data_IF_165124471380
#
_entry.id   IF_165124471380
#
_cell.length_a   1.000
_cell.length_b   1.000
_cell.length_c   1.000
_cell.angle_alpha   90.00
_cell.angle_beta   90.00
_cell.angle_gamma   90.00
#
_symmetry.space_group_name_H-M   'P 1'
#
loop_
_entity.id
_entity.type
_entity.pdbx_description
1 polymer ?
#
# COMPACT_ATOMS: atom_id res chain seq x y z
N UNK A 1 22.21 13.38 1.13
CA UNK A 1 20.75 13.82 1.23
C UNK A 1 20.71 15.42 2.18
N UNK A 2 20.12 16.38 1.31
CA UNK A 2 19.67 17.10 1.98
C UNK A 2 18.68 17.22 3.37
N UNK A 3 19.16 17.29 4.33
CA UNK A 3 17.46 17.28 5.30
C UNK A 3 16.83 18.06 5.08
N UNK A 4 15.57 17.60 4.63
CA UNK A 4 14.55 18.23 4.52
C UNK A 4 13.81 19.01 6.18
N UNK A 5 14.55 18.80 6.70
CA UNK A 5 14.32 20.09 8.51
C UNK A 5 13.26 20.92 8.47
N UNK A 6 13.94 21.80 7.93
CA UNK A 6 13.68 23.85 7.74
C UNK A 6 12.67 24.13 7.29
N UNK A 7 11.57 23.50 6.91
CA UNK A 7 9.86 24.57 6.69
C UNK A 7 8.92 23.37 7.33
N UNK A 8 8.98 23.39 8.73
CA UNK A 8 7.87 23.08 9.46
C UNK A 8 6.65 24.28 10.22
N UNK A 9 5.86 24.68 9.20
CA UNK A 9 5.04 25.78 10.27
C UNK A 9 3.92 24.38 10.81
N UNK A 10 3.17 24.46 11.77
CA UNK A 10 2.30 24.06 12.38
C UNK A 10 1.09 24.01 11.66
N UNK A 11 0.86 23.26 10.50
CA UNK A 11 -0.52 23.73 9.76
C UNK A 11 -1.36 22.15 11.07
N UNK A 12 -2.27 22.93 11.35
CA UNK A 12 -3.22 21.92 12.15
C UNK A 12 -3.74 20.76 11.62
N UNK A 13 -3.66 19.77 11.80
CA UNK A 13 -3.99 18.59 11.15
C UNK A 13 -5.72 18.37 10.35
N UNK A 14 -5.84 18.21 9.46
CA UNK A 14 -7.33 18.22 9.13
C UNK A 14 -7.64 16.96 9.77
N UNK A 15 -8.96 17.44 10.28
CA UNK A 15 -9.81 16.61 11.51
C UNK A 15 -10.77 15.56 10.39
N UNK A 16 -10.80 15.73 9.20
CA UNK A 16 -11.49 15.91 7.81
C UNK A 16 -11.25 15.02 6.96
N UNK A 17 -11.83 14.04 6.52
CA UNK A 17 -11.43 13.94 4.35
C UNK A 17 -11.59 15.50 3.59
N UNK A 18 -12.64 15.58 4.08
CA UNK A 18 -12.95 16.81 3.35
C UNK A 18 -12.30 17.82 3.40
N UNK A 19 -12.21 18.72 4.48
CA UNK A 19 -10.83 19.57 4.66
C UNK A 19 -9.79 19.41 4.05
N UNK A 20 -9.56 18.26 4.26
CA UNK A 20 -8.15 17.16 3.46
C UNK A 20 -7.93 17.84 1.74
N UNK A 21 -8.78 17.09 1.37
CA UNK A 21 -9.54 17.60 0.25
C UNK A 21 -9.24 18.60 -0.54
N UNK A 22 -9.77 19.25 0.39
CA UNK A 22 -10.48 20.87 0.05
C UNK A 22 -8.72 21.92 -0.03
N UNK A 23 -8.09 21.11 1.44
CA UNK A 23 -6.89 21.79 1.01
C UNK A 23 -5.58 21.69 0.20
N UNK A 24 -5.91 19.94 -0.35
CA UNK A 24 -5.11 19.79 -1.29
C UNK A 24 -5.78 20.31 -2.98
N UNK A 25 -6.71 20.61 -2.91
CA UNK A 25 -7.78 21.58 -4.23
C UNK A 25 -6.89 23.10 -4.33
N UNK A 26 -6.59 23.75 -3.46
CA UNK A 26 -6.10 25.06 -3.46
C UNK A 26 -4.05 24.93 -3.44
N UNK A 27 -3.59 23.79 -3.91
CA UNK A 27 -2.48 23.86 -4.31
C UNK A 27 -1.55 24.50 -3.22
N UNK A 28 -2.13 25.02 -2.15
CA UNK A 28 -1.32 25.55 -1.13
C UNK A 28 -0.79 24.33 -0.83
N UNK A 29 0.86 24.56 -0.86
CA UNK A 29 1.91 24.00 -0.77
C UNK A 29 1.42 23.44 0.53
N UNK A 30 1.35 22.32 1.02
CA UNK A 30 1.94 21.42 2.20
C UNK A 30 2.82 21.85 2.52
N UNK A 31 3.10 22.17 3.44
CA UNK A 31 4.39 22.03 4.42
C UNK A 31 3.96 20.78 4.30
N UNK A 32 5.02 19.86 3.69
CA UNK A 32 5.43 18.25 3.76
C UNK A 32 4.85 17.90 5.20
N UNK A 33 3.52 17.08 5.03
CA UNK A 33 3.39 16.15 6.39
C UNK A 33 4.32 15.82 6.33
N UNK A 34 4.58 15.77 7.76
CA UNK A 34 5.49 14.96 8.60
C UNK A 34 5.11 14.06 8.49
N UNK A 35 5.49 12.59 7.67
CA UNK A 35 5.24 10.99 7.65
C UNK A 35 6.10 10.48 8.41
N UNK A 36 5.56 10.80 10.41
CA UNK A 36 5.53 10.69 11.29
C UNK A 36 5.49 9.17 11.63
N UNK A 37 6.71 8.68 11.00
CA UNK A 37 7.01 6.85 11.13
C UNK A 37 7.49 6.35 12.63
N UNK A 38 6.93 5.60 13.14
CA UNK A 38 7.50 5.17 14.16
C UNK A 38 8.90 4.55 14.14
N UNK A 39 8.91 4.56 13.03
CA UNK A 39 10.79 3.34 12.31
C UNK A 39 11.31 4.24 11.38
N UNK A 40 11.01 5.12 11.54
CA UNK A 40 12.04 6.42 10.53
C UNK A 40 12.83 7.07 11.43
N UNK A 41 12.44 7.02 13.06
CA UNK A 41 13.84 6.93 13.91
C UNK A 41 14.35 5.73 13.98
N UNK A 42 13.90 4.49 13.41
CA UNK A 42 14.90 3.29 12.95
C UNK A 42 16.02 3.53 11.79
N UNK A 43 15.82 4.74 11.30
CA UNK A 43 17.01 5.49 10.11
C UNK A 43 17.15 6.87 10.63
N UNK A 44 16.71 7.53 11.38
CA UNK A 44 17.83 8.40 12.22
C UNK A 44 18.81 8.23 13.26
N UNK A 45 19.45 8.21 12.94
CA UNK A 45 20.56 8.54 13.48
C UNK A 45 21.57 7.49 14.62
N UNK A 46 21.15 6.41 14.92
CA UNK A 46 21.05 4.85 15.83
C UNK A 46 21.78 4.06 15.02
N UNK A 47 21.22 3.84 13.79
CA UNK A 47 21.41 2.84 13.10
C UNK A 47 22.41 3.14 11.55
N UNK A 48 22.87 4.57 11.33
CA UNK A 48 23.81 5.18 10.74
C UNK A 48 25.17 4.81 11.92
N UNK A 49 25.56 4.11 11.70
CA UNK A 49 27.00 3.92 11.61
C UNK A 49 27.58 4.66 10.91
N UNK A 50 27.92 6.42 12.12
CA UNK A 50 28.84 7.06 11.28
C UNK A 50 29.80 7.06 10.50
N UNK A 51 30.18 7.00 8.64
CA UNK A 51 30.83 7.05 7.90
C UNK A 51 30.72 5.69 7.31
N UNK A 52 30.02 4.85 7.25
CA UNK A 52 29.99 3.61 6.38
C UNK A 52 28.81 3.24 5.39
N UNK A 53 27.41 3.82 5.42
CA UNK A 53 26.21 3.71 4.52
C UNK A 53 26.04 2.31 4.41
N UNK A 54 25.89 1.76 5.70
CA UNK A 54 25.67 -0.02 5.75
C UNK A 54 24.00 0.03 6.75
N UNK A 55 23.41 -0.02 5.70
CA UNK A 55 21.62 -0.66 6.55
C UNK A 55 21.99 -2.12 6.90
N UNK A 56 21.62 -2.41 8.21
CA UNK A 56 21.67 -3.50 9.00
C UNK A 56 21.31 -4.46 8.99
N UNK A 57 21.47 -5.83 8.04
CA UNK A 57 21.05 -6.89 7.47
C UNK A 57 19.85 -7.04 8.56
N UNK A 58 20.06 -7.37 9.83
CA UNK A 58 18.98 -7.82 10.49
C UNK A 58 17.56 -7.04 10.66
N UNK A 59 18.21 -5.93 10.37
CA UNK A 59 17.33 -4.55 10.64
C UNK A 59 16.13 -3.95 9.40
N UNK A 60 16.46 -4.60 8.24
CA UNK A 60 15.80 -4.24 6.84
C UNK A 60 14.67 -5.54 6.81
N UNK A 61 13.43 -4.60 6.50
CA UNK A 61 12.34 -5.59 6.43
C UNK A 61 12.02 -5.84 4.88
N UNK A 62 12.81 -5.38 4.43
CA UNK A 62 12.79 -4.99 2.68
C UNK A 62 11.09 -4.49 1.95
N UNK A 63 10.89 -3.43 2.47
CA UNK A 63 9.83 -1.94 1.72
C UNK A 63 10.59 -1.23 0.76
N UNK A 64 11.91 -1.80 0.34
CA UNK A 64 12.38 -0.83 -0.85
C UNK A 64 12.53 0.31 -0.78
N UNK A 65 11.82 1.24 0.03
CA UNK A 65 11.51 2.61 -0.04
C UNK A 65 13.15 3.65 0.18
N UNK A 66 14.12 2.92 1.06
CA UNK A 66 15.49 3.49 1.17
C UNK A 66 16.32 3.21 -0.86
N UNK A 67 15.79 2.99 -1.31
CA UNK A 67 16.43 2.21 -2.53
C UNK A 67 16.21 3.50 -3.66
N UNK A 68 17.54 3.75 -4.20
CA UNK A 68 17.09 4.60 -5.09
C UNK A 68 17.55 3.95 -6.85
N UNK A 69 16.82 4.08 -7.64
CA UNK A 69 16.75 3.47 -9.18
C UNK A 69 18.88 3.04 -9.49
N UNK A 70 19.75 4.23 -9.02
CA UNK A 70 20.68 3.20 -9.56
C UNK A 70 21.43 2.70 -8.69
N UNK A 71 20.45 2.63 -7.23
CA UNK A 71 21.42 1.85 -6.11
C UNK A 71 20.86 0.57 -6.08
N UNK A 72 19.72 0.39 -6.84
CA UNK A 72 19.34 -1.24 -6.90
C UNK A 72 19.77 -2.42 -7.05
N UNK A 73 21.05 -2.03 -8.08
CA UNK A 73 21.36 -2.73 -8.09
C UNK A 73 22.90 -3.56 -7.04
N UNK A 74 22.80 -2.92 -5.89
CA UNK A 74 23.48 -3.22 -4.75
C UNK A 74 22.85 -3.73 -3.80
N UNK A 75 21.58 -4.29 -3.62
CA UNK A 75 20.64 -4.73 -3.38
C UNK A 75 20.79 -6.49 -3.71
N UNK A 76 20.63 -7.63 -2.18
CA UNK A 76 20.30 -9.16 -2.57
C UNK A 76 19.52 -9.66 -2.36
N UNK A 77 18.55 -10.58 -2.44
CA UNK A 77 17.43 -11.12 -2.81
C UNK A 77 16.72 -10.53 -1.80
N UNK A 78 17.28 -10.57 -0.60
CA UNK A 78 15.93 -10.07 0.54
C UNK A 78 15.91 -8.35 0.40
N UNK A 79 16.61 -7.45 -0.28
CA UNK A 79 16.20 -6.21 0.09
C UNK A 79 17.35 -5.07 0.68
N UNK A 80 18.19 -6.54 1.01
CA UNK A 80 19.70 -5.81 1.66
C UNK A 80 20.93 -5.42 1.24
N UNK A 81 21.47 -5.03 1.70
CA UNK A 81 22.76 -3.97 0.50
C UNK A 81 23.76 -5.33 0.70
N UNK A 82 24.03 -5.53 -0.61
CA UNK A 82 25.48 -6.57 -1.13
C UNK A 82 26.40 -5.71 -0.88
N UNK A 83 27.64 -6.09 -0.13
CA UNK A 83 29.06 -6.20 -0.54
C UNK A 83 29.75 -6.86 -1.71
N UNK A 84 29.57 -6.62 -2.80
CA UNK A 84 29.36 -6.55 -4.09
C UNK A 84 29.00 -7.74 -5.03
N UNK A 85 28.94 -7.28 -6.28
CA UNK A 85 28.69 -8.60 -7.09
C UNK A 85 27.33 -9.30 -7.55
N UNK A 86 26.29 -8.86 -7.88
CA UNK A 86 24.69 -9.21 -8.40
C UNK A 86 24.28 -8.68 -8.91
N UNK A 87 24.34 -8.20 -10.23
CA UNK A 87 23.73 -7.53 -11.09
C UNK A 87 22.69 -7.18 -11.71
N UNK A 88 21.77 -8.13 -11.59
CA UNK A 88 20.55 -8.85 -11.97
C UNK A 88 19.07 -9.00 -11.57
N UNK A 89 19.05 -8.93 -9.62
CA UNK A 89 18.00 -9.29 -8.92
C UNK A 89 16.98 -8.65 -9.07
N UNK A 90 16.56 -7.35 -9.14
CA UNK A 90 15.25 -7.19 -9.24
C UNK A 90 14.63 -6.97 -10.40
N UNK A 91 15.62 -7.12 -11.58
CA UNK A 91 15.19 -7.55 -12.82
C UNK A 91 14.35 -9.36 -12.80
N UNK A 92 15.13 -9.99 -12.55
CA UNK A 92 15.07 -11.21 -12.14
C UNK A 92 13.38 -11.62 -11.51
N UNK A 93 13.37 -11.06 -10.47
CA UNK A 93 12.13 -10.79 -9.84
C UNK A 93 11.02 -10.65 -10.50
N UNK A 94 11.97 -8.66 -10.56
CA UNK A 94 10.23 -8.30 -11.91
C UNK A 94 9.94 -9.44 -13.26
N UNK A 95 10.49 -10.20 -13.59
CA UNK A 95 10.23 -10.71 -14.76
C UNK A 95 8.86 -11.72 -14.30
N UNK A 96 9.12 -12.26 -13.28
CA UNK A 96 7.93 -13.19 -12.83
C UNK A 96 6.29 -12.58 -12.33
N UNK A 97 6.83 -11.30 -12.15
CA UNK A 97 5.88 -10.20 -11.44
C UNK A 97 4.11 -10.21 -12.70
N UNK A 98 3.33 -9.82 -11.97
CA UNK A 98 2.12 -9.41 -12.42
C UNK A 98 2.07 -10.41 -13.65
N UNK A 99 2.03 -11.70 -14.13
CA UNK A 99 2.41 -12.42 -15.08
C UNK A 99 0.58 -12.99 -15.48
N UNK A 100 -0.19 -13.04 -14.60
CA UNK A 100 -1.80 -13.93 -14.89
C UNK A 100 -1.37 -15.50 -13.92
N UNK A 101 -0.59 -15.67 -13.62
CA UNK A 101 0.20 -17.06 -13.02
C UNK A 101 0.33 -16.63 -10.93
N UNK A 102 0.28 -17.60 -10.60
CA UNK A 102 0.82 -18.04 -9.68
C UNK A 102 2.36 -17.73 -9.46
N UNK A 103 2.73 -16.62 -8.76
CA UNK A 103 4.18 -16.56 -8.55
C UNK A 103 4.25 -17.33 -6.89
N UNK A 104 6.31 -17.34 -6.73
CA UNK A 104 6.68 -17.63 -5.19
C UNK A 104 7.11 -16.49 -5.55
N UNK A 105 6.85 -15.71 -4.35
CA UNK A 105 7.54 -13.62 -4.46
C UNK A 105 8.88 -14.27 -3.98
N UNK A 106 9.38 -13.13 -4.59
CA UNK A 106 11.16 -13.06 -4.01
C UNK A 106 11.30 -11.55 -3.70
N UNK A 107 12.12 -11.31 -2.47
CA UNK A 107 12.89 -12.34 -1.98
C UNK A 107 12.94 -11.78 -0.53
N UNK A 108 13.19 -12.93 0.45
CA UNK A 108 12.78 -12.89 1.75
C UNK A 108 11.08 -12.77 2.28
N UNK A 109 9.87 -12.97 1.72
CA UNK A 109 8.69 -13.01 1.67
C UNK A 109 8.52 -12.85 3.20
N UNK A 110 8.92 -13.88 3.92
CA UNK A 110 8.94 -14.61 5.13
C UNK A 110 9.28 -13.17 6.52
N UNK A 111 9.90 -12.53 6.08
CA UNK A 111 10.20 -11.16 7.15
C UNK A 111 9.03 -10.37 6.53
N UNK A 112 8.97 -9.83 5.93
CA UNK A 112 8.20 -8.76 5.21
C UNK A 112 6.89 -9.03 6.00
N UNK A 113 6.27 -10.16 5.45
CA UNK A 113 4.97 -11.15 6.24
C UNK A 113 5.09 -10.77 7.60
N UNK A 114 5.82 -11.58 7.99
CA UNK A 114 5.96 -11.60 9.86
C UNK A 114 5.93 -10.39 10.09
N UNK A 115 6.43 -9.39 9.86
CA UNK A 115 6.45 -7.70 10.26
C UNK A 115 4.99 -6.95 10.08
N UNK A 116 4.68 -7.61 8.81
CA UNK A 116 3.15 -6.52 8.58
C UNK A 116 2.32 -6.96 9.23
N UNK A 117 2.21 -8.94 9.25
CA UNK A 117 1.15 -9.35 10.25
C UNK A 117 1.05 -9.23 11.56
N UNK A 118 2.04 -8.55 12.12
CA UNK A 118 2.38 -8.17 13.26
C UNK A 118 1.13 -7.26 14.17
N UNK A 119 1.08 -6.17 13.24
CA UNK A 119 0.12 -5.01 13.94
C UNK A 119 -0.18 -4.24 12.94
N UNK A 120 -1.48 -3.81 12.75
CA UNK A 120 -1.81 -3.39 11.47
C UNK A 120 -1.51 -1.62 11.96
N UNK A 121 -2.03 -1.14 12.45
CA UNK A 121 -1.55 0.28 12.50
C UNK A 121 0.16 0.91 13.10
N UNK A 122 0.24 0.14 13.67
CA UNK A 122 2.23 0.79 14.13
C UNK A 122 3.17 -0.19 12.96
N UNK A 123 2.57 -1.08 12.18
CA UNK A 123 3.34 -2.02 11.06
C UNK A 123 3.06 -1.73 9.57
N UNK A 124 2.07 -2.07 9.55
CA UNK A 124 1.29 -2.26 8.05
C UNK A 124 0.71 -0.99 7.89
N UNK A 125 0.00 -0.34 7.80
CA UNK A 125 -0.56 0.95 7.88
C UNK A 125 0.81 2.26 7.42
N UNK A 126 2.17 1.79 8.13
CA UNK A 126 3.00 2.95 7.45
C UNK A 126 4.09 2.07 6.63
N UNK A 127 3.96 1.14 6.73
CA UNK A 127 4.89 0.54 5.25
C UNK A 127 3.77 0.87 4.35
N UNK A 128 2.70 0.44 4.32
CA UNK A 128 1.84 0.83 3.60
C UNK A 128 2.21 2.07 2.69
N UNK A 129 1.80 3.11 3.59
CA UNK A 129 1.69 4.50 3.29
C UNK A 129 3.43 4.98 2.25
N UNK A 130 4.48 4.38 3.32
CA UNK A 130 5.89 4.40 2.35
C UNK A 130 6.01 4.36 1.04
N UNK A 131 5.22 2.80 1.17
CA UNK A 131 5.51 1.98 -0.80
C UNK A 131 4.39 2.82 -1.76
N UNK A 132 3.39 3.42 -1.35
CA UNK A 132 2.33 4.18 -1.82
C UNK A 132 3.15 5.77 -2.23
N UNK A 133 3.88 6.03 -1.13
CA UNK A 133 4.54 7.17 -1.65
C UNK A 133 5.61 7.07 -2.85
N UNK A 134 6.22 6.21 -2.64
CA UNK A 134 7.56 6.41 -2.95
C UNK A 134 7.39 5.80 -4.55
N UNK A 135 6.07 5.05 -4.71
CA UNK A 135 5.64 4.06 -5.69
C UNK A 135 5.08 5.36 -6.63
N UNK A 136 4.75 6.83 -6.29
CA UNK A 136 4.32 7.55 -6.95
C UNK A 136 4.96 8.09 -8.26
N UNK A 137 3.99 8.50 -9.56
CA UNK A 137 4.91 9.27 -9.84
C UNK A 137 5.47 10.39 -9.82
N UNK A 138 5.41 11.33 -8.74
CA UNK A 138 6.08 12.46 -8.21
C UNK A 138 5.36 12.80 -7.14
N UNK A 139 6.38 12.46 -5.93
CA UNK A 139 6.45 12.65 -4.65
C UNK A 139 5.86 13.75 -3.93
N UNK A 140 6.65 14.78 -4.70
CA UNK A 140 6.20 16.09 -3.83
C UNK A 140 4.79 16.61 -4.82
N UNK A 141 3.86 15.57 -5.85
CA UNK A 141 2.47 15.64 -5.80
C UNK A 141 1.31 15.03 -4.44
N UNK A 142 2.12 14.62 -4.13
CA UNK A 142 1.63 13.82 -2.63
C UNK A 142 1.46 14.30 -1.98
N UNK A 143 -0.22 13.99 -0.99
CA UNK A 143 -0.50 14.43 0.17
C UNK A 143 -1.02 12.77 1.10
N UNK A 144 -0.44 12.64 2.42
CA UNK A 144 -0.85 11.54 2.67
C UNK A 144 -1.29 11.69 4.37
N UNK A 145 -2.15 11.11 4.78
CA UNK A 145 -2.68 10.76 6.06
C UNK A 145 -2.92 9.39 6.44
N UNK A 146 -2.22 8.77 7.72
CA UNK A 146 -2.35 7.47 8.41
C UNK A 146 -2.53 7.20 9.83
N UNK A 147 -2.66 6.13 9.73
CA UNK A 147 -2.77 5.60 11.31
C UNK A 147 -1.03 5.51 11.68
N UNK A 148 -0.93 5.42 13.44
CA UNK A 148 -1.81 6.06 13.91
C UNK A 148 -1.22 7.54 14.69
N UNK A 149 -0.72 8.23 13.78
CA UNK A 149 -0.41 9.98 14.25
C UNK A 149 -1.18 10.91 13.67
N UNK A 150 -1.57 10.38 12.02
CA UNK A 150 -2.44 11.20 11.37
C UNK A 150 -3.19 10.94 11.13
N UNK A 151 -4.56 10.20 11.31
CA UNK A 151 -5.88 9.61 11.29
C UNK A 151 -6.80 10.90 10.39
N UNK A 152 -7.60 10.93 9.40
CA UNK A 152 -8.28 11.53 9.55
C UNK A 152 -10.12 11.20 9.50
N UNK A 153 -11.01 11.62 10.10
CA UNK A 153 -12.01 10.73 9.96
C UNK A 153 -13.03 11.50 8.49
N UNK A 154 -13.67 10.12 8.39
CA UNK A 154 -15.42 10.92 7.43
C UNK A 154 -16.27 11.09 8.68
N UNK A 155 -16.80 12.21 8.37
CA UNK A 155 -18.31 12.55 9.27
C UNK A 155 -19.02 11.42 9.14
N UNK A 156 -19.31 10.94 9.90
CA UNK A 156 -20.33 9.76 10.04
C UNK A 156 -21.98 10.59 11.11
N UNK A 157 -22.74 9.71 10.09
CA UNK A 157 -24.16 10.28 10.47
C UNK A 157 -24.21 9.76 11.81
N UNK A 158 -23.29 8.84 12.48
CA UNK A 158 -23.84 8.10 13.61
C UNK A 158 -22.59 8.50 14.60
N UNK A 159 -23.53 9.12 15.78
CA UNK A 159 -22.65 10.17 16.43
C UNK A 159 -22.02 9.18 18.05
N UNK A 160 -22.50 7.70 18.18
CA UNK A 160 -21.97 6.90 18.70
C UNK A 160 -20.91 5.93 18.16
N UNK A 161 -20.45 6.09 16.60
CA UNK A 161 -19.33 5.00 16.07
C UNK A 161 -17.98 5.04 17.12
N UNK A 162 -17.85 4.04 17.35
CA UNK A 162 -16.80 3.43 18.59
C UNK A 162 -15.42 3.84 17.08
N UNK A 163 -15.42 4.68 16.25
CA UNK A 163 -13.92 4.54 15.64
C UNK A 163 -14.26 5.65 15.51
N UNK A 164 -15.08 6.58 15.55
CA UNK A 164 -15.58 8.23 15.05
C UNK A 164 -15.34 8.44 13.55
N UNK A 165 -15.30 7.75 12.61
CA UNK A 165 -15.23 7.91 11.46
C UNK A 165 -13.63 7.79 10.91
N UNK A 166 -12.78 7.75 11.64
CA UNK A 166 -11.39 7.33 11.31
C UNK A 166 -10.93 6.54 10.35
N UNK A 167 -10.19 6.90 9.04
CA UNK A 167 -9.87 6.35 8.19
C UNK A 167 -8.02 5.58 8.48
N UNK A 168 -8.07 4.22 8.40
CA UNK A 168 -6.91 3.74 8.48
C UNK A 168 -5.56 4.53 7.27
N UNK A 169 -6.05 4.99 6.15
CA UNK A 169 -4.91 5.53 5.07
C UNK A 169 -5.48 6.75 4.30
N UNK A 170 -5.54 7.78 3.92
CA UNK A 170 -5.74 8.50 2.64
C UNK A 170 -4.32 8.82 1.91
N UNK A 171 -4.54 8.92 1.04
CA UNK A 171 -3.47 9.20 0.20
C UNK A 171 -4.34 9.79 -1.46
N UNK A 172 -3.49 11.11 -1.29
CA UNK A 172 -3.94 11.62 -2.58
C UNK A 172 -2.74 12.58 -3.51
N UNK A 173 -2.83 11.73 -4.83
CA UNK A 173 -2.20 13.06 -5.96
C UNK A 173 -3.27 14.20 -6.00
N UNK A 174 -2.70 15.51 -5.71
CA UNK A 174 -3.55 16.10 -5.47
C UNK A 174 -3.45 17.17 -7.10
N UNK A 175 -2.51 16.99 -8.05
CA UNK A 175 -2.40 17.31 -9.33
C UNK A 175 -3.25 16.50 -10.25
N UNK A 176 -3.18 15.41 -9.70
CA UNK A 176 -3.90 14.25 -11.08
C UNK A 176 -5.65 14.22 -10.78
N UNK A 177 -5.99 15.14 -9.83
CA UNK A 177 -7.22 14.69 -8.77
C UNK A 177 -7.77 13.14 -8.48
N UNK A 178 -6.29 12.66 -8.00
CA UNK A 178 -6.26 10.71 -7.48
C UNK A 178 -6.33 10.93 -6.28
N UNK A 179 -7.40 10.37 -5.10
CA UNK A 179 -7.60 9.61 -4.25
C UNK A 179 -7.91 8.38 -4.09
N UNK A 180 -6.50 7.50 -3.32
CA UNK A 180 -7.37 6.30 -2.43
C UNK A 180 -7.26 6.37 -0.94
N UNK A 181 -8.40 5.69 -0.65
CA UNK A 181 -8.49 5.31 1.22
C UNK A 181 -8.30 3.97 1.05
N UNK A 182 -7.58 3.66 1.71
CA UNK A 182 -7.89 2.44 2.11
C UNK A 182 -7.78 2.07 3.87
N UNK A 183 -8.69 0.89 3.87
CA UNK A 183 -8.71 -0.04 5.09
C UNK A 183 -7.67 -1.03 5.17
N UNK A 184 -7.11 -1.03 6.27
CA UNK A 184 -5.82 -1.16 6.17
C UNK A 184 -6.04 -2.74 7.74
N UNK A 185 -5.63 -4.09 6.84
CA UNK A 185 -6.02 -5.41 7.61
C UNK A 185 -4.18 -5.94 7.74
N UNK A 186 -3.74 -5.99 9.07
CA UNK A 186 -2.39 -6.89 8.65
C UNK A 186 -2.15 -8.40 8.65
N UNK A 187 -3.94 -9.07 8.27
CA UNK A 187 -3.82 -10.55 7.90
C UNK A 187 -5.57 -10.70 7.30
N UNK A 188 -5.66 -11.69 6.62
CA UNK A 188 -6.79 -11.82 5.80
C UNK A 188 -7.37 -12.96 7.72
N UNK A 189 -6.78 -13.03 8.09
CA UNK A 189 -7.69 -13.55 10.14
C UNK A 189 -8.07 -12.24 10.25
N UNK A 190 -6.96 -11.34 10.50
CA UNK A 190 -7.64 -9.93 11.59
C UNK A 190 -8.94 -9.40 10.59
N UNK A 191 -8.99 -9.33 9.66
CA UNK A 191 -9.95 -8.98 8.46
C UNK A 191 -11.42 -9.60 9.07
N UNK A 192 -11.59 -10.90 8.71
CA UNK A 192 -12.22 -12.19 9.03
C UNK A 192 -13.14 -12.08 10.36
N UNK A 193 -12.08 -11.87 11.45
CA UNK A 193 -12.41 -11.06 12.95
C UNK A 193 -13.08 -10.07 12.45
N UNK A 194 -12.94 -9.54 12.11
CA UNK A 194 -13.47 -7.61 11.93
C UNK A 194 -14.84 -7.93 11.03
N UNK A 195 -15.11 -8.80 10.14
CA UNK A 195 -16.72 -8.83 9.33
C UNK A 195 -17.50 -8.06 10.31
N UNK A 196 -18.02 -7.91 11.44
CA UNK A 196 -18.96 -7.76 12.02
C UNK A 196 -19.35 -6.03 12.54
N UNK A 197 -17.49 -5.76 12.57
CA UNK A 197 -17.43 -4.10 12.51
C UNK A 197 -17.24 -3.48 11.04
N UNK A 198 -17.66 -4.47 10.15
CA UNK A 198 -16.96 -3.85 8.78
C UNK A 198 -18.06 -2.59 8.44
N UNK A 199 -17.45 -1.60 7.93
CA UNK A 199 -17.46 -0.11 8.01
C UNK A 199 -17.20 0.45 6.15
N UNK A 200 -17.33 -0.92 5.43
CA UNK A 200 -17.40 -0.54 3.93
C UNK A 200 -18.49 0.25 3.33
N UNK A 201 -20.08 -0.23 3.53
CA UNK A 201 -21.05 0.46 2.89
C UNK A 201 -21.12 1.84 3.39
N UNK A 202 -20.49 1.81 4.43
CA UNK A 202 -21.01 3.52 5.09
C UNK A 202 -19.87 4.56 4.46
N UNK A 203 -18.68 3.91 4.55
CA UNK A 203 -17.58 4.76 4.35
C UNK A 203 -17.43 5.07 2.70
N UNK A 204 -18.06 3.81 2.32
CA UNK A 204 -17.23 3.81 0.64
C UNK A 204 -18.48 4.75 -0.15
N UNK A 205 -19.67 4.81 0.14
CA UNK A 205 -20.45 6.28 -0.45
C UNK A 205 -20.12 7.29 0.31
N UNK A 206 -19.74 7.54 1.25
CA UNK A 206 -19.32 8.95 2.24
C UNK A 206 -18.07 9.33 1.26
N UNK A 207 -17.29 8.51 0.82
CA UNK A 207 -15.83 9.07 0.28
C UNK A 207 -15.94 9.34 -1.22
N UNK A 208 -16.85 8.56 -1.63
CA UNK A 208 -16.80 8.69 -3.23
C UNK A 208 -18.16 9.99 -3.33
N UNK A 209 -18.78 10.40 -2.55
CA UNK A 209 -19.55 11.48 -2.24
C UNK A 209 -18.78 12.78 -2.03
N UNK A 210 -17.90 12.58 -1.41
CA UNK A 210 -17.19 13.74 -0.38
C UNK A 210 -15.68 13.98 -2.08
N UNK A 211 -15.18 13.02 -2.63
CA UNK A 211 -14.46 12.73 -3.64
C UNK A 211 -14.67 13.51 -5.00
N UNK A 212 -15.97 13.14 -4.75
CA UNK A 212 -17.38 13.67 -6.18
C UNK A 212 -17.04 15.46 -6.06
N UNK A 213 -17.64 16.13 -4.83
CA UNK A 213 -17.93 17.47 -4.65
C UNK A 213 -16.47 18.18 -4.68
N UNK A 214 -15.55 17.41 -4.32
CA UNK A 214 -14.21 17.86 -4.00
C UNK A 214 -13.02 17.87 -5.72
N UNK A 215 -13.78 17.06 -6.70
CA UNK A 215 -13.23 16.89 -7.76
C UNK A 215 -12.22 15.95 -7.89
N UNK A 216 -12.35 14.92 -6.81
CA UNK A 216 -11.59 13.76 -7.04
C UNK A 216 -12.22 12.39 -7.75
N UNK A 217 -11.17 11.60 -8.29
CA UNK A 217 -11.38 10.53 -8.61
C UNK A 217 -11.03 9.60 -7.57
N UNK A 218 -11.96 9.02 -6.78
CA UNK A 218 -11.16 8.16 -5.62
C UNK A 218 -11.44 6.33 -5.79
N UNK A 219 -10.33 5.58 -5.74
CA UNK A 219 -10.74 4.17 -5.44
C UNK A 219 -10.60 4.17 -3.67
N UNK A 220 -11.69 3.40 -3.03
CA UNK A 220 -11.71 2.85 -2.36
C UNK A 220 -11.41 1.40 -1.88
N UNK A 221 -10.75 0.88 -1.13
CA UNK A 221 -10.28 -0.68 -1.01
C UNK A 221 -9.36 -1.02 0.52
N UNK A 222 -9.50 -2.20 0.67
CA UNK A 222 -8.38 -3.16 1.78
C UNK A 222 -7.53 -2.96 1.38
N UNK A 223 -6.53 -3.18 1.86
CA UNK A 223 -4.86 -3.30 1.97
C UNK A 223 -4.62 -4.51 2.88
N UNK A 224 -4.45 -5.74 2.46
CA UNK A 224 -3.99 -6.65 3.15
C UNK A 224 -2.74 -7.57 3.57
N UNK A 225 -2.11 -7.07 4.40
CA UNK A 225 -0.39 -7.36 4.97
C UNK A 225 -0.42 -8.62 5.04
N UNK A 226 0.61 -9.60 5.78
CA UNK A 226 0.94 -10.81 5.98
C UNK A 226 1.15 -11.76 4.64
N UNK A 227 0.86 -12.94 4.63
CA UNK A 227 1.24 -14.04 3.70
C UNK A 227 0.08 -13.55 2.77
N UNK A 228 0.53 -13.31 1.59
CA UNK A 228 -0.51 -12.96 0.24
C UNK A 228 -0.55 -14.76 -0.04
N UNK A 229 0.10 -15.96 -0.06
CA UNK A 229 -0.28 -16.64 -0.04
C UNK A 229 -2.01 -17.02 -0.16
N UNK A 230 -2.27 -16.52 0.79
CA UNK A 230 -3.59 -16.85 1.28
C UNK A 230 -4.60 -16.28 0.44
N UNK A 231 -4.09 -15.23 -0.18
CA UNK A 231 -4.80 -14.13 -1.35
C UNK A 231 -4.74 -15.23 -2.62
N UNK A 232 -4.43 -16.27 -3.09
CA UNK A 232 -4.62 -16.61 -3.81
C UNK A 232 -5.76 -17.54 -4.18
N UNK A 233 -6.78 -17.30 -5.26
CA UNK A 233 -7.57 -18.26 -5.31
C UNK A 233 -7.82 -19.98 -5.76
N UNK A 234 -8.68 -20.74 -4.47
CA UNK A 234 -8.81 -22.02 -5.06
C UNK A 234 -8.56 -22.63 -6.04
N UNK A 235 -7.69 -23.66 -6.90
CA UNK A 235 -7.35 -24.08 -7.75
C UNK A 235 -8.08 -24.77 -8.56
N UNK A 236 -7.95 -24.31 -9.70
CA UNK A 236 -8.53 -25.57 -10.91
C UNK A 236 -6.84 -26.09 -11.93
N UNK A 237 -6.53 -27.08 -11.18
CA UNK A 237 -5.82 -28.00 -11.78
C UNK A 237 -4.05 -27.26 -11.29
N UNK A 238 -3.41 -26.22 -11.77
CA UNK A 238 -1.80 -25.88 -11.56
C UNK A 238 -1.09 -25.27 -10.31
N UNK A 239 -2.20 -24.95 -9.70
CA UNK A 239 -1.99 -24.25 -7.96
C UNK A 239 -1.88 -25.37 -6.83
N UNK A 240 -1.35 -24.81 -5.77
CA UNK A 240 -1.47 -25.75 -4.84
C UNK A 240 -3.02 -26.05 -3.66
N UNK A 241 -3.07 -27.14 -4.30
CA UNK A 241 -4.68 -27.61 -3.20
C UNK A 241 -4.57 -27.00 -1.93
N UNK A 242 -4.62 -25.44 -1.21
CA UNK A 242 -4.33 -24.90 -0.17
C UNK A 242 -5.36 -24.16 0.09
N UNK A 243 -6.78 -23.86 -0.33
CA UNK A 243 -7.46 -23.00 0.54
C UNK A 243 -8.07 -23.92 1.11
N UNK A 244 -7.41 -23.26 1.96
CA UNK A 244 -7.66 -23.02 3.50
C UNK A 244 -9.67 -22.67 3.03
N UNK A 245 -10.47 -23.25 4.45
CA UNK A 245 -11.98 -22.72 4.53
C UNK A 245 -11.72 -21.22 4.68
N UNK A 246 -10.69 -20.50 4.99
CA UNK A 246 -10.60 -19.09 5.22
C UNK A 246 -10.58 -18.27 4.42
N UNK A 247 -9.99 -18.76 2.99
CA UNK A 247 -10.19 -18.04 1.49
C UNK A 247 -10.87 -18.01 1.18
N UNK A 248 -12.09 -19.03 1.21
CA UNK A 248 -13.26 -18.92 0.62
C UNK A 248 -13.99 -18.11 1.08
N UNK A 249 -13.91 -17.90 2.87
CA UNK A 249 -14.76 -17.57 3.86
C UNK A 249 -13.92 -15.38 3.35
N UNK A 250 -12.88 -15.43 2.71
CA UNK A 250 -12.50 -14.10 2.45
C UNK A 250 -12.61 -13.22 0.82
N UNK A 251 -13.03 -14.89 -0.11
CA UNK A 251 -13.79 -14.30 -0.78
C UNK A 251 -14.77 -13.91 -0.91
N UNK A 252 -16.16 -14.27 -0.41
CA UNK A 252 -17.59 -14.45 -0.24
C UNK A 252 -17.73 -13.12 0.31
N UNK A 253 -16.90 -12.58 1.36
CA UNK A 253 -16.74 -11.45 2.06
C UNK A 253 -16.49 -10.41 1.10
N UNK A 254 -15.40 -10.33 0.22
CA UNK A 254 -15.12 -9.43 -0.56
C UNK A 254 -16.30 -9.27 -1.95
N UNK A 255 -16.58 -10.32 -2.13
CA UNK A 255 -17.31 -10.27 -3.39
C UNK A 255 -18.89 -9.57 -2.73
N UNK A 256 -19.55 -9.27 -1.60
CA UNK A 256 -19.81 -8.79 -1.17
C UNK A 256 -19.87 -7.45 -0.92
N UNK A 257 -21.14 -6.61 -1.46
CA UNK A 257 -20.58 -5.09 -1.87
C UNK A 257 -19.77 -4.19 -2.89
N UNK A 258 -18.86 -5.54 -3.32
CA UNK A 258 -18.11 -5.20 -4.74
C UNK A 258 -16.81 -4.37 -3.98
N UNK A 259 -16.18 -5.25 -2.89
CA UNK A 259 -15.07 -4.58 -2.49
C UNK A 259 -13.98 -5.35 -3.25
N UNK A 260 -13.17 -4.14 -3.29
CA UNK A 260 -11.68 -4.28 -3.49
C UNK A 260 -10.71 -4.80 -2.77
N UNK A 261 -9.55 -5.54 -2.77
CA UNK A 261 -8.49 -6.15 -2.18
C UNK A 261 -7.08 -5.65 -3.05
N UNK A 262 -6.07 -4.96 -1.99
CA UNK A 262 -4.70 -5.33 -2.90
C UNK A 262 -3.91 -5.50 -1.56
N UNK A 263 -3.29 -6.73 -1.89
CA UNK A 263 -2.29 -7.35 -1.13
C UNK A 263 -1.10 -6.12 -1.22
N UNK A 264 -0.35 -6.36 0.38
CA UNK A 264 0.50 -5.58 0.55
C UNK A 264 2.20 -5.78 -0.03
N UNK A 265 1.85 -7.21 -0.34
CA UNK A 265 3.19 -7.46 -1.10
C UNK A 265 3.26 -7.44 -2.75
N UNK A 266 1.47 -7.28 -3.42
CA UNK A 266 1.93 -6.54 -4.99
C UNK A 266 1.82 -5.21 -4.74
N UNK A 267 2.27 -4.52 -3.92
CA UNK A 267 2.00 -3.14 -3.65
C UNK A 267 3.88 -2.98 -3.54
N UNK A 268 4.33 -4.07 -3.01
CA UNK A 268 6.03 -4.13 -2.87
C UNK A 268 6.18 -4.93 -3.99
N UNK A 269 5.75 -5.57 -4.80
CA UNK A 269 6.33 -5.99 -6.36
C UNK A 269 5.53 -5.03 -6.75
N UNK A 270 5.02 -3.89 -7.40
CA UNK A 270 4.96 -2.72 -8.17
C UNK A 270 6.58 -2.04 -7.99
N UNK A 271 6.71 -1.98 -6.67
CA UNK A 271 8.04 -1.01 -6.15
C UNK A 271 8.94 -1.71 -6.64
N UNK A 272 8.96 -3.31 -7.21
CA UNK A 272 10.31 -3.73 -7.65
C UNK A 272 10.31 -3.53 -9.23
N UNK A 273 9.07 -3.68 -9.41
CA UNK A 273 8.83 -3.46 -11.22
C UNK A 273 9.57 -1.78 -11.61
N UNK A 274 8.98 -0.72 -10.61
CA UNK A 274 9.56 0.40 -10.72
C UNK A 274 11.14 0.55 -10.72
N UNK A 275 11.66 -0.04 -10.10
CA UNK A 275 12.88 -0.12 -9.53
C UNK A 275 14.32 -1.19 -10.65
N UNK A 276 13.37 -1.84 -11.61
CA UNK A 276 14.01 -2.22 -12.53
C UNK A 276 13.71 -2.39 -13.98
N UNK A 277 12.27 -2.74 -14.09
CA UNK A 277 12.18 -2.28 -15.80
C UNK A 277 10.93 -1.59 -16.07
N UNK A 278 10.73 -0.99 -15.13
CA UNK A 278 9.12 -0.08 -15.21
C UNK A 278 9.60 1.58 -14.91
N UNK A 279 10.50 2.23 -14.79
CA UNK A 279 10.70 3.41 -13.57
C UNK A 279 9.58 4.27 -13.70
N UNK A 280 8.75 4.53 -15.01
CA UNK A 280 7.50 5.39 -15.16
C UNK A 280 6.28 4.64 -14.54
N UNK A 281 6.08 3.19 -13.81
CA UNK A 281 5.53 3.13 -13.14
C UNK A 281 5.06 3.88 -11.80
N UNK A 282 3.98 3.67 -11.74
CA UNK A 282 2.91 4.49 -11.11
C UNK A 282 1.62 3.87 -10.15
N UNK A 283 1.24 3.93 -8.94
CA UNK A 283 -0.21 3.41 -8.51
C UNK A 283 -0.96 4.12 -9.36
N UNK A 284 -1.07 5.85 -9.41
CA UNK A 284 -1.92 6.84 -10.02
C UNK A 284 -2.31 6.13 -11.27
N UNK A 285 -1.64 5.72 -11.86
CA UNK A 285 -1.68 5.33 -13.63
C UNK A 285 -2.25 3.39 -13.58
N UNK A 286 -1.34 2.26 -12.66
CA UNK A 286 -1.61 1.28 -12.46
C UNK A 286 -3.27 0.85 -11.44
N UNK A 287 -3.62 1.65 -10.64
CA UNK A 287 -4.22 1.17 -9.86
C UNK A 287 -5.52 1.93 -10.19
N UNK A 288 -5.65 3.35 -10.81
CA UNK A 288 -6.63 3.46 -11.39
C UNK A 288 -6.98 2.77 -13.13
N UNK A 289 -6.28 2.33 -13.44
CA UNK A 289 -6.47 1.47 -14.59
C UNK A 289 -7.28 0.33 -14.56
N UNK A 290 -6.56 -0.21 -13.25
CA UNK A 290 -7.75 -1.54 -13.29
C UNK A 290 -8.44 -1.63 -12.17
N UNK A 291 -8.76 -0.50 -10.97
CA UNK A 291 -9.71 -0.55 -10.36
C UNK A 291 -11.01 0.68 -10.80
N UNK A 292 -10.64 1.66 -11.03
CA UNK A 292 -11.40 2.77 -11.42
C UNK A 292 -12.23 2.54 -12.51
N UNK A 293 -13.58 2.26 -12.03
CA UNK A 293 -14.94 2.02 -12.89
C UNK A 293 -14.70 0.43 -13.23
N UNK A 294 -14.30 -0.39 -12.73
CA UNK A 294 -14.32 -1.85 -12.91
C UNK A 294 -14.72 -2.17 -12.02
N UNK A 295 -15.96 -2.87 -12.67
CA UNK A 295 -17.15 -3.96 -11.64
C UNK A 295 -16.25 -5.46 -12.35
N UNK A 296 -15.38 -5.93 -13.09
CA UNK A 296 -14.88 -7.04 -13.61
C UNK A 296 -13.75 -7.54 -11.97
N UNK A 297 -13.42 -6.85 -11.55
CA UNK A 297 -11.39 -6.73 -10.77
C UNK A 297 -12.07 -6.89 -9.40
N UNK A 298 -11.66 -7.90 -8.62
CA UNK A 298 -11.84 -8.28 -7.52
C UNK A 298 -10.80 -7.48 -6.06
N UNK A 299 -9.53 -7.75 -7.24
CA UNK A 299 -8.06 -7.18 -6.05
C UNK A 299 -6.91 -7.39 -7.67
N UNK A 300 -5.39 -7.28 -6.56
CA UNK A 300 -4.47 -7.27 -6.98
C UNK A 300 -3.60 -7.98 -6.00
N UNK A 301 -2.61 -8.79 -6.39
CA UNK A 301 -1.42 -9.74 -5.95
C UNK A 301 -0.99 -9.89 -6.96
N UNK A 302 0.50 -10.44 -6.07
CA UNK A 302 1.99 -10.33 -6.92
C UNK A 302 1.66 -11.04 -8.43
N UNK A 303 0.87 -11.86 -8.43
CA UNK A 303 0.71 -13.15 -10.05
C UNK A 303 -0.11 -12.42 -10.36
N UNK A 304 -0.66 -11.44 -10.15
CA UNK A 304 -1.85 -10.46 -11.59
C UNK A 304 -2.97 -9.82 -10.62
N UNK A 305 -4.09 -9.63 -11.55
CA UNK A 305 -5.24 -8.90 -11.09
C UNK A 305 -5.90 -10.17 -11.25
N UNK A 306 -6.48 -9.66 -10.25
CA UNK A 306 -7.99 -11.27 -9.79
C UNK A 306 -9.48 -10.68 -9.60
N UNK A 307 -10.18 -11.29 -11.25
CA UNK A 307 -11.63 -11.25 -11.01
C UNK A 307 -12.18 -11.71 -10.54
N UNK A 308 -13.59 -11.52 -10.26
CA UNK A 308 -14.55 -11.82 -9.63
C UNK A 308 -15.32 -13.42 -9.79
N UNK A 309 -14.35 -13.99 -10.92
CA UNK A 309 -14.67 -15.65 -11.72
C UNK A 309 -12.94 -16.03 -11.00
N UNK A 310 -12.41 -15.37 -9.64
CA UNK A 310 -11.38 -15.88 -9.13
C UNK A 310 -10.03 -16.48 -10.13
N UNK A 311 -10.18 -15.94 -11.23
CA UNK A 311 -9.25 -16.00 -12.68
C UNK A 311 -8.39 -14.80 -12.40
N UNK A 312 -6.89 -15.36 -12.38
CA UNK A 312 -5.69 -14.82 -12.39
C UNK A 312 -5.33 -14.10 -14.02
N UNK A 313 -5.54 -12.56 -13.62
CA UNK A 313 -5.09 -11.78 -15.23
C UNK A 313 -3.66 -11.32 -15.03
N UNK A 314 -2.88 -11.32 -16.12
CA UNK A 314 -1.48 -10.47 -16.24
C UNK A 314 -1.99 -8.87 -16.23
N UNK A 315 -1.37 -8.27 -15.69
CA UNK A 315 -1.79 -6.91 -15.61
C UNK A 315 -1.49 -6.30 -16.95
N UNK A 316 -1.91 -5.07 -17.02
CA UNK A 316 -1.45 -4.43 -18.67
C UNK A 316 -1.00 -3.14 -18.64
N UNK A 317 0.11 -3.27 -17.81
CA UNK A 317 1.54 -2.58 -17.96
C UNK A 317 2.21 -3.37 -18.20
#
# INVERSE_FOLDING_TARGET
>A
MKLLNDRIAKIEPPATIKKFLNLTKENKQFEKIEMCFPNSFGFKRNYFIADTGLISQNNCFGCLCCIEKDDANSFDNNGVPIKANNEYLFENISYNLFKGLFIKVGPNPKKFWLYTASDEKNHTTPILANLLYYLSKNINDIAIRCSPNWEISIDTADKKDPREGHLDLAIVNYKERKLIVGEVKSSIINLLRDIKRDQWARYKSSIEKISSICGYKSIFCYFIGGDEFSLYPPADSDRPKIANDRAVEFFEFIKKDDKIFISLEAIRGLKIQKLSTHPNLSWEDCLFKVFYKSNSNLGLISGGVLTRELKLLRCPW
#
